data_IF_999605176748
#
_entry.id   IF_999605176748
#
_cell.length_a   1.000
_cell.length_b   1.000
_cell.length_c   1.000
_cell.angle_alpha   90.00
_cell.angle_beta   90.00
_cell.angle_gamma   90.00
#
_symmetry.space_group_name_H-M   'P 1'
#
loop_
_entity.id
_entity.type
_entity.pdbx_description
1 polymer ?
#
# COMPACT_ATOMS: atom_id res chain seq x y z
N UNK A 1 -32.68 28.21 -4.12
CA UNK A 1 -31.55 27.40 -3.52
C UNK A 1 -31.39 26.02 -4.09
N UNK A 2 -30.36 25.86 -5.08
CA UNK A 2 -30.06 24.86 -5.89
C UNK A 2 -28.60 25.23 -6.92
N UNK A 3 -27.84 25.66 -6.49
CA UNK A 3 -26.69 26.25 -6.72
C UNK A 3 -25.85 26.50 -6.00
N UNK A 4 -24.78 25.68 -4.92
CA UNK A 4 -24.10 25.88 -3.94
C UNK A 4 -23.41 24.61 -3.86
N UNK A 5 -23.04 23.47 -4.81
CA UNK A 5 -22.30 22.75 -4.84
C UNK A 5 -21.29 22.39 -5.35
N UNK A 6 -20.79 23.49 -5.54
CA UNK A 6 -19.41 23.71 -6.55
C UNK A 6 -18.56 24.56 -6.42
N UNK A 7 -18.49 24.81 -5.42
CA UNK A 7 -17.35 26.05 -5.04
C UNK A 7 -15.87 25.57 -3.52
N UNK A 8 -14.81 24.85 -4.04
CA UNK A 8 -13.95 24.97 -3.79
C UNK A 8 -12.59 24.20 -4.93
N UNK A 9 -12.72 24.68 -5.50
CA UNK A 9 -11.77 24.50 -6.17
C UNK A 9 -11.20 25.26 -7.04
N UNK A 10 -10.94 27.06 -7.40
CA UNK A 10 -10.50 27.51 -8.36
C UNK A 10 -10.76 29.23 -7.47
N UNK A 11 -9.20 29.16 -6.97
CA UNK A 11 -8.19 30.29 -7.22
C UNK A 11 -6.54 29.87 -6.70
N UNK A 12 -6.27 29.73 -7.58
CA UNK A 12 -4.68 30.70 -7.98
C UNK A 12 -4.60 29.74 -9.64
N UNK A 13 -4.74 30.85 -10.01
CA UNK A 13 -3.78 31.24 -11.63
C UNK A 13 -2.76 31.50 -11.53
N UNK A 14 -1.81 30.96 -11.55
CA UNK A 14 -0.82 31.16 -12.75
C UNK A 14 0.56 30.57 -12.60
N UNK A 15 0.78 30.26 -13.95
CA UNK A 15 2.64 29.00 -14.32
C UNK A 15 2.61 27.88 -14.19
N UNK A 16 1.51 26.94 -14.68
CA UNK A 16 1.55 25.43 -15.19
C UNK A 16 0.83 25.26 -16.46
N UNK A 17 1.61 24.37 -17.28
CA UNK A 17 1.65 23.63 -18.34
C UNK A 17 -0.38 23.46 -18.55
N UNK A 18 -0.77 23.54 -19.90
CA UNK A 18 -2.04 23.97 -20.17
C UNK A 18 -2.25 22.03 -20.01
N UNK A 19 -3.38 21.70 -19.13
CA UNK A 19 -3.83 20.32 -18.93
C UNK A 19 -4.66 20.12 -20.27
N UNK A 20 -4.02 18.91 -20.31
CA UNK A 20 -4.02 18.55 -21.85
C UNK A 20 -5.45 17.81 -21.79
N UNK A 21 -7.08 17.86 -22.34
CA UNK A 21 -8.64 18.07 -21.57
C UNK A 21 -8.67 16.73 -22.23
N UNK A 22 -8.12 15.65 -23.67
CA UNK A 22 -8.37 14.72 -24.18
C UNK A 22 -7.79 13.68 -23.21
N UNK A 23 -6.22 13.44 -22.98
CA UNK A 23 -5.61 12.68 -21.66
C UNK A 23 -6.72 13.25 -20.41
N UNK A 24 -7.19 14.02 -19.64
CA UNK A 24 -7.85 13.84 -18.59
C UNK A 24 -9.11 13.26 -18.82
N UNK A 25 -9.84 13.37 -19.54
CA UNK A 25 -11.21 12.67 -20.26
C UNK A 25 -11.16 11.12 -20.34
N UNK A 26 -9.56 10.24 -21.22
CA UNK A 26 -9.14 9.25 -21.32
C UNK A 26 -9.17 8.39 -19.49
N UNK A 27 -8.24 9.30 -18.93
CA UNK A 27 -7.88 8.82 -17.58
C UNK A 27 -9.03 8.69 -16.59
N UNK A 28 -9.83 9.89 -16.51
CA UNK A 28 -11.32 9.62 -15.68
C UNK A 28 -12.00 8.70 -15.91
N UNK A 29 -12.56 8.19 -17.36
CA UNK A 29 -12.89 7.15 -18.19
C UNK A 29 -11.96 5.65 -17.42
N UNK A 30 -10.98 5.66 -17.87
CA UNK A 30 -9.98 4.75 -17.20
C UNK A 30 -10.26 3.67 -16.05
N UNK A 31 -9.72 4.82 -15.00
CA UNK A 31 -9.91 5.09 -13.72
C UNK A 31 -11.50 4.49 -12.91
N UNK A 32 -12.52 5.10 -14.18
CA UNK A 32 -14.06 4.84 -13.47
C UNK A 32 -14.06 3.30 -13.90
N UNK A 33 -13.62 2.63 -15.48
CA UNK A 33 -14.08 1.62 -15.74
C UNK A 33 -12.68 0.29 -14.66
N UNK A 34 -11.83 0.97 -14.40
CA UNK A 34 -10.65 0.13 -13.14
C UNK A 34 -11.29 -0.37 -12.00
N UNK A 35 -11.95 0.86 -11.60
CA UNK A 35 -12.74 1.02 -10.26
C UNK A 35 -13.63 -0.63 -10.22
N UNK A 36 -14.93 -0.10 -11.19
CA UNK A 36 -15.87 -1.08 -11.15
C UNK A 36 -15.81 -1.92 -11.51
N UNK A 37 -14.30 -2.96 -12.13
CA UNK A 37 -13.88 -3.82 -12.26
C UNK A 37 -12.67 -4.60 -11.08
N UNK A 38 -12.37 -3.56 -10.55
CA UNK A 38 -11.90 -4.02 -9.03
C UNK A 38 -12.61 -4.24 -8.08
N UNK A 39 -14.14 -3.32 -8.09
CA UNK A 39 -14.87 -3.59 -6.64
C UNK A 39 -16.03 -5.04 -7.16
N UNK A 40 -15.83 -4.79 -8.19
CA UNK A 40 -16.36 -6.49 -8.55
C UNK A 40 -15.81 -7.75 -8.50
N UNK A 41 -14.09 -7.77 -8.41
CA UNK A 41 -13.39 -8.69 -8.46
C UNK A 41 -13.93 -9.03 -6.85
N UNK A 42 -12.68 -8.20 -6.14
CA UNK A 42 -12.59 -8.03 -4.83
C UNK A 42 -14.64 -8.54 -3.92
N UNK A 43 -15.81 -8.28 -4.68
CA UNK A 43 -16.63 -8.62 -4.03
C UNK A 43 -16.89 -9.95 -4.07
N UNK A 44 -16.70 -10.21 -5.57
CA UNK A 44 -16.60 -11.81 -5.70
C UNK A 44 -15.40 -12.53 -4.71
N UNK A 45 -14.55 -12.04 -4.32
CA UNK A 45 -13.58 -12.75 -3.48
C UNK A 45 -13.73 -12.53 -2.02
N UNK A 46 -14.03 -11.32 -1.45
CA UNK A 46 -14.70 -11.18 -0.04
C UNK A 46 -16.25 -11.53 0.58
N UNK A 47 -16.80 -11.22 -0.48
CA UNK A 47 -18.35 -11.52 0.14
C UNK A 47 -19.12 -12.07 -0.49
N UNK A 48 -18.96 -13.42 0.05
CA UNK A 48 -19.71 -14.41 -0.53
C UNK A 48 -20.68 -14.71 0.74
N UNK A 49 -21.10 -14.42 1.34
CA UNK A 49 -22.43 -14.71 2.50
C UNK A 49 -23.75 -13.16 1.77
N UNK A 50 -24.50 -13.23 2.30
CA UNK A 50 -25.74 -12.63 2.20
C UNK A 50 -25.42 -11.14 3.42
N UNK A 51 -25.39 -10.07 2.46
CA UNK A 51 -25.47 -8.81 3.14
C UNK A 51 -26.43 -8.68 4.15
N UNK A 52 -26.14 -7.96 5.51
CA UNK A 52 -26.89 -7.51 6.21
C UNK A 52 -26.90 -6.02 6.63
N UNK A 53 -27.31 -5.66 7.61
CA UNK A 53 -27.47 -4.18 7.73
C UNK A 53 -26.12 -3.53 8.32
N UNK A 54 -25.87 -2.34 7.75
CA UNK A 54 -25.18 -1.47 8.50
C UNK A 54 -24.58 -1.70 10.01
N UNK A 55 -23.37 -2.02 10.31
CA UNK A 55 -22.60 -2.08 11.07
C UNK A 55 -21.28 -1.39 11.30
N UNK A 56 -20.50 -1.18 12.43
CA UNK A 56 -19.41 -0.52 12.38
C UNK A 56 -18.93 -2.11 13.36
N UNK A 57 -17.43 -1.56 13.06
CA UNK A 57 -16.33 -2.83 13.82
C UNK A 57 -14.99 -2.10 13.92
N UNK A 58 -14.54 -2.57 15.16
CA UNK A 58 -13.30 -2.16 15.61
C UNK A 58 -12.08 -3.14 15.38
N UNK A 59 -11.46 -3.71 14.87
CA UNK A 59 -10.70 -4.89 14.32
C UNK A 59 -9.20 -4.29 14.12
N UNK A 60 -8.61 -3.38 15.16
CA UNK A 60 -7.27 -2.82 15.05
C UNK A 60 -6.28 -3.63 16.11
N UNK A 61 -7.10 -4.70 16.94
CA UNK A 61 -6.57 -6.04 17.32
C UNK A 61 -6.31 -7.23 16.17
N UNK A 62 -6.92 -7.31 15.09
CA UNK A 62 -6.89 -8.70 14.31
C UNK A 62 -5.28 -8.46 13.41
N UNK A 63 -5.08 -9.40 12.96
CA UNK A 63 -3.77 -9.62 12.00
C UNK A 63 -2.56 -8.81 12.81
N UNK A 64 -2.51 -8.64 14.18
CA UNK A 64 -1.11 -7.56 14.31
C UNK A 64 -1.48 -6.38 13.73
N UNK A 65 -2.67 -5.91 13.03
CA UNK A 65 -2.75 -4.40 12.38
C UNK A 65 -1.94 -4.41 11.02
N UNK A 66 -1.65 -5.93 10.45
CA UNK A 66 -1.21 -5.88 8.92
C UNK A 66 -2.03 -5.83 7.90
N UNK A 67 -3.20 -5.63 8.64
CA UNK A 67 -4.55 -5.57 7.43
C UNK A 67 -4.02 -4.10 7.13
N UNK A 68 -4.18 -2.96 8.35
CA UNK A 68 -3.93 -1.56 8.13
C UNK A 68 -2.84 -0.95 7.42
N UNK A 69 -2.31 -1.62 7.33
CA UNK A 69 -0.57 -1.88 7.01
C UNK A 69 -0.75 -2.27 4.58
N UNK A 70 -1.63 -3.07 4.88
CA UNK A 70 -2.27 -2.85 3.27
C UNK A 70 -3.27 -2.69 2.61
N UNK A 71 -3.85 -1.22 3.67
CA UNK A 71 -4.61 -0.22 3.54
C UNK A 71 -4.00 1.07 3.19
N UNK A 72 -2.98 1.02 4.04
CA UNK A 72 -2.29 1.90 3.55
C UNK A 72 -1.40 1.99 2.52
N UNK A 73 -0.43 1.34 2.15
CA UNK A 73 -0.19 0.53 1.02
C UNK A 73 -0.46 0.32 -0.08
N UNK A 74 -2.03 0.48 0.21
CA UNK A 74 -2.78 0.05 -1.51
C UNK A 74 -3.24 1.58 -1.71
N UNK A 75 -4.22 2.31 -0.75
CA UNK A 75 -3.95 3.51 -1.02
C UNK A 75 -2.94 4.50 -1.40
N UNK A 76 -1.78 4.29 -1.01
CA UNK A 76 -0.58 5.26 -1.27
C UNK A 76 -0.73 4.40 -2.34
N UNK A 77 -0.40 3.37 -3.24
CA UNK A 77 -0.11 2.89 -4.34
C UNK A 77 -1.08 3.21 -5.27
N UNK A 78 -2.03 3.25 -5.32
CA UNK A 78 -3.37 4.45 -6.16
C UNK A 78 -3.14 5.63 -6.28
N UNK A 79 -2.78 6.38 -5.00
CA UNK A 79 -2.50 7.52 -4.84
C UNK A 79 -1.08 7.41 -5.83
N UNK A 80 0.01 7.20 -5.80
CA UNK A 80 1.09 7.50 -6.77
C UNK A 80 1.19 7.34 -8.03
N UNK A 81 -0.05 6.33 -8.23
CA UNK A 81 -0.39 5.69 -9.68
C UNK A 81 -1.13 7.35 -10.28
N UNK A 82 -2.02 7.90 -9.68
CA UNK A 82 -3.04 8.45 -9.76
C UNK A 82 -2.24 10.12 -10.29
N UNK A 83 -1.08 10.01 -9.08
CA UNK A 83 -0.36 11.68 -9.68
C UNK A 83 0.15 11.03 -10.49
N UNK A 84 0.79 10.30 -11.10
CA UNK A 84 2.25 10.00 -12.21
C UNK A 84 1.04 10.10 -13.24
N UNK A 85 -0.17 10.00 -13.07
CA UNK A 85 -1.12 10.03 -14.86
C UNK A 85 -1.42 11.53 -14.77
N UNK A 86 -2.22 11.84 -13.57
CA UNK A 86 -2.40 13.38 -13.24
C UNK A 86 -1.40 14.27 -14.17
N UNK A 87 -0.05 14.14 -14.15
CA UNK A 87 1.31 14.90 -14.12
C UNK A 87 1.40 14.33 -15.72
N UNK A 88 1.22 13.23 -16.30
CA UNK A 88 0.85 12.93 -17.53
C UNK A 88 0.13 13.53 -18.25
N UNK A 89 -1.37 14.15 -17.95
CA UNK A 89 -2.49 14.95 -18.41
C UNK A 89 -1.77 16.04 -18.09
N UNK A 90 -1.16 16.63 -17.22
CA UNK A 90 -0.30 17.80 -17.56
C UNK A 90 -0.50 18.88 -16.10
N UNK A 91 -1.34 18.35 -15.20
CA UNK A 91 -1.11 19.11 -13.93
C UNK A 91 0.36 19.39 -13.15
N UNK A 92 0.39 19.91 -12.23
CA UNK A 92 1.31 20.66 -11.74
C UNK A 92 1.62 19.57 -10.85
N UNK A 93 2.41 19.64 -10.08
CA UNK A 93 3.23 18.60 -9.00
C UNK A 93 2.53 18.92 -7.63
N UNK A 94 1.93 19.77 -7.33
CA UNK A 94 1.16 20.08 -5.93
C UNK A 94 -0.50 19.09 -6.30
N UNK A 95 -0.89 20.10 -7.47
CA UNK A 95 -2.18 19.54 -8.21
C UNK A 95 -2.47 17.89 -8.43
N UNK A 96 -1.76 17.43 -8.74
CA UNK A 96 -1.24 15.79 -9.07
C UNK A 96 -1.22 15.17 -8.10
N UNK A 97 -0.52 15.32 -6.92
CA UNK A 97 -0.52 14.52 -5.24
C UNK A 97 -1.83 14.59 -4.68
N UNK A 98 -2.27 15.80 -4.66
CA UNK A 98 -3.90 15.90 -3.99
C UNK A 98 -5.00 15.15 -5.14
N UNK A 99 -4.90 15.09 -6.22
CA UNK A 99 -5.99 14.22 -7.07
C UNK A 99 -5.33 13.18 -6.97
N UNK A 100 -4.32 12.67 -6.90
CA UNK A 100 -3.85 11.18 -7.05
C UNK A 100 -4.18 10.69 -5.59
N UNK A 101 -3.78 11.34 -4.19
CA UNK A 101 -4.46 11.56 -2.96
C UNK A 101 -6.03 11.08 -2.78
N UNK A 102 -6.77 11.84 -3.59
CA UNK A 102 -8.00 11.55 -4.02
C UNK A 102 -8.66 10.48 -4.54
N UNK A 103 -8.11 9.72 -5.13
CA UNK A 103 -8.14 8.76 -6.00
C UNK A 103 -7.92 7.49 -5.19
N UNK A 104 -6.71 7.62 -4.03
CA UNK A 104 -6.60 6.46 -3.40
C UNK A 104 -7.34 6.33 -2.35
N UNK A 105 -7.81 7.61 -1.58
CA UNK A 105 -8.54 7.56 -0.51
C UNK A 105 -10.36 7.10 -1.45
N UNK A 106 -10.86 7.28 -2.44
CA UNK A 106 -11.80 7.39 -3.04
C UNK A 106 -12.36 5.95 -3.30
N UNK A 107 -10.94 4.95 -3.73
CA UNK A 107 -10.74 4.06 -4.25
C UNK A 107 -11.07 2.57 -3.26
N UNK A 108 -10.54 3.22 -1.96
CA UNK A 108 -10.80 2.20 -0.62
C UNK A 108 -12.06 2.73 0.01
N UNK A 109 -12.73 3.80 0.12
CA UNK A 109 -13.98 3.97 1.31
C UNK A 109 -14.77 3.43 0.65
N UNK A 110 -15.36 2.84 -0.47
CA UNK A 110 -16.77 1.76 -0.76
C UNK A 110 -16.09 -0.01 -0.68
N UNK A 111 -14.53 0.00 -0.16
CA UNK A 111 -14.43 -1.15 0.32
C UNK A 111 -15.25 -1.35 1.91
N UNK A 112 -14.50 -0.21 2.13
CA UNK A 112 -15.30 -0.18 4.05
C UNK A 112 -16.72 -0.32 3.84
N UNK A 113 -16.84 0.25 3.16
CA UNK A 113 -18.64 0.44 3.02
C UNK A 113 -19.25 -0.77 2.81
N UNK A 114 -18.81 -1.91 1.86
CA UNK A 114 -19.29 -2.91 1.90
C UNK A 114 -18.91 -3.73 3.14
N UNK A 115 -17.80 -3.40 3.30
CA UNK A 115 -17.19 -4.21 5.27
C UNK A 115 -18.48 -4.05 6.29
N UNK A 116 -19.17 -2.38 5.95
CA UNK A 116 -20.25 -2.06 6.96
C UNK A 116 -21.43 -2.97 6.74
N UNK A 117 -21.63 -3.79 5.54
CA UNK A 117 -22.79 -4.69 5.11
C UNK A 117 -22.11 -6.23 5.41
N UNK A 118 -21.16 -6.88 5.32
CA UNK A 118 -21.02 -7.64 5.81
C UNK A 118 -21.15 -8.51 6.95
N UNK A 119 -21.92 -9.75 7.02
CA UNK A 119 -21.36 -10.35 8.15
C UNK A 119 -20.06 -11.16 8.12
N UNK A 120 -19.46 -10.55 8.20
CA UNK A 120 -18.38 -11.65 8.90
C UNK A 120 -17.47 -10.50 8.77
N UNK A 121 -17.01 -9.08 8.36
CA UNK A 121 -16.59 -7.80 8.51
C UNK A 121 -17.30 -7.02 8.90
N UNK A 122 -17.07 -5.16 8.79
CA UNK A 122 -17.44 -4.04 9.56
C UNK A 122 -17.21 -2.96 9.21
N UNK A 123 -17.83 -1.71 9.00
CA UNK A 123 -16.91 -0.71 9.17
C UNK A 123 -16.20 -0.27 9.78
N UNK A 124 -14.67 0.06 9.53
CA UNK A 124 -13.91 0.15 10.33
C UNK A 124 -13.23 1.73 10.40
N UNK A 125 -13.32 1.80 11.31
CA UNK A 125 -12.64 3.62 11.68
C UNK A 125 -11.17 3.39 11.44
N UNK A 126 -10.35 1.92 11.90
CA UNK A 126 -9.20 1.71 11.53
C UNK A 126 -8.42 1.75 10.38
N UNK A 127 -9.48 1.04 9.69
CA UNK A 127 -8.65 0.94 7.95
C UNK A 127 -9.60 2.54 7.01
N UNK A 128 -10.61 2.92 7.73
CA UNK A 128 -10.17 4.62 7.17
C UNK A 128 -9.63 5.53 7.32
N UNK A 129 -8.37 5.19 8.62
CA UNK A 129 -7.46 6.21 8.68
C UNK A 129 -6.18 5.66 8.19
N UNK A 130 -6.31 4.58 8.08
CA UNK A 130 -4.95 3.49 7.38
C UNK A 130 -4.91 3.80 5.71
N UNK A 131 -6.53 3.54 5.06
CA UNK A 131 -7.05 4.08 3.92
C UNK A 131 -6.76 6.30 3.38
N UNK A 132 -6.43 7.01 4.62
CA UNK A 132 -6.12 8.19 4.52
C UNK A 132 -4.47 8.19 5.08
N UNK A 133 -3.86 7.53 5.78
CA UNK A 133 -2.52 7.32 5.95
C UNK A 133 -1.41 7.28 4.84
N UNK A 134 -1.97 6.32 3.82
CA UNK A 134 -0.69 6.16 2.73
C UNK A 134 -1.02 7.24 1.81
N UNK A 135 -2.04 7.83 1.10
CA UNK A 135 -2.13 8.95 0.33
C UNK A 135 -1.55 10.22 1.59
N UNK A 136 -1.77 10.24 2.28
CA UNK A 136 -1.22 11.54 3.13
C UNK A 136 0.30 11.47 3.21
N UNK A 137 1.20 10.23 3.09
CA UNK A 137 2.88 10.37 3.28
C UNK A 137 2.87 10.62 1.98
N UNK A 138 2.05 10.47 0.70
CA UNK A 138 2.77 10.80 -0.58
C UNK A 138 2.52 12.34 -0.60
N UNK A 139 1.43 12.67 -0.39
CA UNK A 139 1.50 14.55 -0.32
C UNK A 139 1.86 14.59 0.47
N UNK A 140 2.36 14.31 2.18
CA UNK A 140 3.45 14.86 2.45
C UNK A 140 5.15 15.23 2.06
N UNK A 141 5.33 14.01 1.74
CA UNK A 141 6.63 14.02 0.66
C UNK A 141 6.44 14.88 -0.36
N UNK A 142 6.01 15.10 -1.07
CA UNK A 142 5.20 16.49 -2.41
C UNK A 142 5.17 17.63 -1.80
N UNK A 143 4.70 17.59 -0.99
CA UNK A 143 4.83 19.15 -0.35
C UNK A 143 5.90 19.67 0.62
N UNK A 144 6.65 18.75 1.33
CA UNK A 144 8.15 18.95 1.81
C UNK A 144 9.44 18.94 1.07
N UNK A 145 9.36 17.96 -0.26
CA UNK A 145 10.65 18.00 -0.79
C UNK A 145 10.63 18.35 -2.52
N UNK A 146 9.13 18.43 -2.62
CA UNK A 146 8.84 18.45 -4.32
C UNK A 146 9.28 16.65 -4.76
N UNK A 147 9.71 15.74 -4.28
CA UNK A 147 9.66 14.75 -4.45
C UNK A 147 9.63 13.45 -3.66
N UNK A 148 9.52 12.03 -3.99
CA UNK A 148 9.16 11.25 -3.36
C UNK A 148 10.42 10.41 -2.99
N UNK A 149 10.63 10.17 -1.20
CA UNK A 149 12.10 9.91 -0.85
C UNK A 149 12.02 8.47 -0.25
N UNK A 150 10.37 8.29 0.21
CA UNK A 150 10.32 7.02 1.00
C UNK A 150 9.26 6.49 0.55
N UNK A 151 9.61 5.65 -0.49
CA UNK A 151 8.28 4.83 -0.95
C UNK A 151 7.56 3.18 0.06
N UNK A 152 6.61 2.98 0.37
CA UNK A 152 5.55 2.22 0.77
C UNK A 152 5.49 0.81 -0.72
N UNK A 153 6.44 -0.02 0.13
CA UNK A 153 6.63 -1.19 -0.88
C UNK A 153 5.99 -2.67 -0.41
N UNK A 154 5.55 -3.77 -1.29
CA UNK A 154 5.07 -4.87 -0.66
C UNK A 154 6.12 -6.09 -1.67
N UNK A 155 6.23 -7.05 -0.48
CA UNK A 155 6.31 -8.25 -1.04
C UNK A 155 5.34 -9.37 -0.81
N UNK A 156 5.29 -10.72 -1.37
CA UNK A 156 4.73 -11.89 -0.56
C UNK A 156 5.40 -13.18 -0.89
N UNK A 157 5.42 -14.23 -0.06
CA UNK A 157 5.85 -15.26 0.04
C UNK A 157 4.28 -16.60 -0.04
N UNK A 158 3.83 -17.35 -0.54
CA UNK A 158 2.83 -18.31 -0.16
C UNK A 158 3.67 -19.04 0.99
N UNK A 159 2.49 -19.27 2.07
CA UNK A 159 2.88 -19.85 3.28
C UNK A 159 2.48 -21.34 3.35
N UNK A 160 2.85 -22.06 4.26
CA UNK A 160 2.48 -23.64 4.42
C UNK A 160 1.04 -23.19 5.47
N UNK A 161 0.08 -22.27 5.66
CA UNK A 161 -0.78 -21.77 6.65
C UNK A 161 -1.90 -21.90 5.63
N UNK A 162 -1.73 -21.57 4.31
CA UNK A 162 -2.90 -21.26 3.13
C UNK A 162 -3.38 -22.51 3.47
N UNK A 163 -2.13 -23.55 2.90
CA UNK A 163 -3.16 -25.41 2.79
C UNK A 163 -3.68 -25.20 4.35
N UNK A 164 -3.21 -25.07 5.18
CA UNK A 164 -4.14 -25.49 6.12
C UNK A 164 -5.67 -25.24 6.68
N UNK A 165 -6.01 -23.40 6.30
CA UNK A 165 -6.93 -22.90 6.41
C UNK A 165 -7.07 -22.11 5.09
N UNK A 166 -7.55 -23.06 4.11
CA UNK A 166 -7.50 -22.14 2.86
C UNK A 166 -8.79 -21.54 2.46
N UNK A 167 -9.80 -21.75 3.28
CA UNK A 167 -11.31 -20.44 3.14
C UNK A 167 -10.78 -18.92 3.53
N UNK A 168 -9.22 -19.06 5.04
CA UNK A 168 -9.24 -18.08 5.25
C UNK A 168 -8.57 -16.86 4.49
N UNK A 169 -7.20 -17.97 4.28
CA UNK A 169 -6.01 -17.56 3.98
C UNK A 169 -5.68 -17.91 2.73
N UNK A 170 -6.30 -18.54 1.49
CA UNK A 170 -6.56 -18.55 0.23
C UNK A 170 -6.28 -19.83 -0.22
N UNK A 171 -7.43 -20.14 -1.29
CA UNK A 171 -7.23 -22.14 -2.34
C UNK A 171 -6.34 -21.98 -2.58
N UNK A 172 -6.14 -20.71 -3.83
CA UNK A 172 -5.23 -20.60 -4.51
C UNK A 172 -3.96 -19.20 -4.56
N UNK A 173 -2.77 -19.56 -5.40
CA UNK A 173 -1.55 -18.57 -5.35
C UNK A 173 -2.74 -17.18 -5.30
N UNK A 174 -3.61 -16.81 -6.61
CA UNK A 174 -4.25 -15.27 -6.76
C UNK A 174 -5.18 -15.21 -5.62
N UNK A 175 -5.38 -16.17 -4.39
CA UNK A 175 -6.48 -15.88 -3.36
C UNK A 175 -5.54 -15.68 -2.20
N UNK A 176 -4.25 -16.31 -2.07
CA UNK A 176 -3.29 -16.30 -1.09
C UNK A 176 -2.59 -14.75 -1.10
N UNK A 177 -2.09 -14.61 -2.00
CA UNK A 177 -0.98 -13.12 -2.24
C UNK A 177 -2.60 -11.82 -1.86
N UNK A 178 -3.96 -11.81 -1.31
CA UNK A 178 -4.03 -11.13 -1.00
C UNK A 178 -4.68 -11.48 0.31
N UNK A 179 -5.06 -12.87 0.96
CA UNK A 179 -5.99 -13.18 1.91
C UNK A 179 -5.14 -13.62 3.19
N UNK A 180 -3.60 -14.23 2.64
CA UNK A 180 -2.38 -15.01 3.68
C UNK A 180 -1.76 -13.86 4.27
N UNK A 181 -1.99 -13.07 4.85
CA UNK A 181 -1.13 -11.93 5.60
C UNK A 181 -0.29 -12.47 6.19
N UNK A 182 0.38 -13.74 6.58
CA UNK A 182 1.07 -14.63 7.17
C UNK A 182 2.41 -14.52 6.18
N UNK A 183 2.09 -14.71 4.59
CA UNK A 183 2.82 -14.24 3.53
C UNK A 183 3.11 -12.66 3.03
N UNK A 184 2.87 -11.90 3.69
CA UNK A 184 2.97 -10.75 3.11
C UNK A 184 4.16 -9.83 4.46
N UNK A 185 4.77 -8.61 3.69
CA UNK A 185 5.31 -7.80 4.20
C UNK A 185 5.23 -6.32 3.73
N UNK A 186 4.90 -5.45 4.15
CA UNK A 186 5.15 -3.76 4.05
C UNK A 186 6.06 -3.34 4.44
N UNK A 187 7.12 -2.97 3.57
CA UNK A 187 8.19 -2.01 3.04
C UNK A 187 8.08 -0.46 3.10
N UNK A 188 9.03 0.19 4.39
CA UNK A 188 9.51 1.56 3.69
C UNK A 188 11.07 1.47 2.99
N UNK A 189 10.58 1.63 2.07
CA UNK A 189 12.24 2.14 1.17
C UNK A 189 12.76 3.43 0.99
N UNK A 190 13.58 3.66 1.94
CA UNK A 190 14.29 5.02 1.74
C UNK A 190 15.62 5.00 0.95
N UNK A 191 15.64 6.24 -0.02
CA UNK A 191 16.86 6.16 -0.55
C UNK A 191 17.66 7.46 0.43
N UNK A 192 18.74 7.06 0.83
CA UNK A 192 19.59 8.17 1.69
C UNK A 192 20.25 8.99 1.07
N UNK A 193 20.61 9.00 -0.44
CA UNK A 193 20.99 9.83 -1.52
C UNK A 193 20.12 10.68 -1.30
N UNK A 194 18.64 10.73 -1.43
CA UNK A 194 17.76 11.91 -1.57
C UNK A 194 18.11 12.74 -0.69
N UNK A 195 18.99 12.43 0.59
CA UNK A 195 18.78 13.28 1.62
C UNK A 195 20.23 14.10 1.77
N UNK A 196 20.99 13.35 1.03
CA UNK A 196 22.48 13.88 1.17
C UNK A 196 22.39 15.70 0.11
N UNK A 197 23.11 16.65 0.86
CA UNK A 197 23.09 18.02 0.15
C UNK A 197 24.27 17.86 -0.86
N UNK A 198 23.39 19.10 -1.85
CA UNK A 198 24.59 18.89 -3.24
C UNK A 198 26.19 19.27 -2.69
N UNK A 199 26.43 19.74 -1.67
CA UNK A 199 28.34 19.97 -1.66
C UNK A 199 28.69 19.60 -0.66
N UNK A 200 28.32 18.25 -0.31
CA UNK A 200 28.65 17.54 0.97
C UNK A 200 30.47 16.93 0.18
N UNK A 201 31.25 16.88 0.72
CA UNK A 201 32.75 16.13 0.83
C UNK A 201 32.86 15.01 0.81
N UNK A 202 31.43 14.27 1.77
CA UNK A 202 31.06 13.06 2.37
C UNK A 202 30.94 11.91 1.20
N UNK A 203 31.25 10.47 1.40
CA UNK A 203 31.07 9.47 0.02
C UNK A 203 29.72 9.40 -0.26
N UNK A 204 29.18 9.90 -1.32
CA UNK A 204 28.10 9.60 -1.97
C UNK A 204 27.06 8.59 -2.12
N UNK A 205 25.82 8.17 -1.77
CA UNK A 205 25.12 6.92 -1.40
C UNK A 205 24.91 7.00 -2.80
N UNK A 206 24.83 5.39 -3.34
CA UNK A 206 24.76 4.99 -5.01
C UNK A 206 23.12 5.28 -4.86
N UNK A 207 22.82 6.06 -6.13
CA UNK A 207 21.47 6.61 -5.73
C UNK A 207 20.56 5.79 -5.99
N UNK A 208 20.68 4.10 -6.88
CA UNK A 208 20.20 3.36 -6.76
C UNK A 208 20.00 2.66 -5.71
N UNK A 209 20.52 2.43 -4.90
CA UNK A 209 20.62 1.96 -3.48
C UNK A 209 19.71 2.17 -1.85
N UNK A 210 18.66 1.83 -1.90
CA UNK A 210 17.88 1.85 -0.34
C UNK A 210 18.16 1.35 0.30
N UNK A 211 18.00 1.73 1.82
CA UNK A 211 17.38 0.98 2.64
C UNK A 211 15.97 0.89 2.86
N UNK A 212 15.96 -0.21 3.46
CA UNK A 212 14.24 -0.66 3.31
C UNK A 212 14.04 -0.99 5.01
N UNK A 213 13.04 -0.62 5.70
CA UNK A 213 12.35 -1.50 6.99
C UNK A 213 10.97 -2.15 7.43
N UNK A 214 10.81 -3.05 7.14
CA UNK A 214 9.85 -3.61 7.19
C UNK A 214 8.88 -4.19 8.38
N UNK A 215 7.65 -4.62 8.28
CA UNK A 215 6.68 -4.87 8.86
C UNK A 215 6.08 -6.36 8.58
N UNK A 216 6.01 -7.29 8.90
CA UNK A 216 5.29 -8.49 8.83
C UNK A 216 4.54 -9.52 9.77
N UNK A 217 4.26 -10.30 9.78
CA UNK A 217 2.93 -11.59 10.73
C UNK A 217 3.65 -12.69 9.94
N UNK A 218 3.61 -13.68 11.60
CA UNK A 218 3.86 -15.00 11.14
C UNK A 218 3.01 -16.28 12.20
N UNK A 219 2.21 -17.27 11.72
CA UNK A 219 1.57 -18.08 12.59
C UNK A 219 0.29 -17.60 13.12
N UNK A 220 -0.22 -16.48 12.57
CA UNK A 220 -1.72 -15.71 12.66
C UNK A 220 -2.50 -17.23 11.74
N UNK A 221 -3.27 -18.03 12.29
CA UNK A 221 -4.51 -18.87 11.79
C UNK A 221 -5.64 -18.67 11.78
N UNK A 222 -5.65 -17.58 12.26
CA UNK A 222 -7.33 -17.06 12.50
C UNK A 222 -6.49 -15.35 13.02
N UNK A 223 -7.95 -14.29 12.53
CA UNK A 223 -7.69 -12.84 12.19
C UNK A 223 -7.27 -12.56 14.02
N UNK A 224 -7.72 -13.25 15.58
CA UNK A 224 -7.22 -12.93 16.55
C UNK A 224 -5.91 -13.82 16.85
N UNK A 225 -5.56 -13.06 17.81
CA UNK A 225 -4.49 -12.92 18.16
C UNK A 225 -4.53 -14.46 19.07
N UNK A 226 -5.45 -14.41 20.14
CA UNK A 226 -5.40 -15.09 21.31
C UNK A 226 -6.21 -16.89 21.16
N UNK A 227 -6.79 -16.97 19.66
CA UNK A 227 -7.66 -17.92 18.97
C UNK A 227 -6.53 -18.32 18.42
N UNK A 228 -5.47 -17.94 17.64
CA UNK A 228 -4.24 -18.63 17.22
C UNK A 228 -3.71 -19.46 18.17
N UNK A 229 -3.36 -18.60 19.47
CA UNK A 229 -2.51 -19.36 20.25
C UNK A 229 -3.65 -20.48 21.10
N UNK A 230 -4.92 -20.32 21.24
CA UNK A 230 -5.60 -21.48 20.82
C UNK A 230 -5.72 -22.91 20.49
N UNK A 231 -5.43 -22.47 18.88
CA UNK A 231 -5.12 -22.93 17.58
C UNK A 231 -3.77 -24.02 17.69
N UNK A 232 -3.25 -24.00 19.24
CA UNK A 232 -1.80 -24.39 18.86
C UNK A 232 -0.76 -24.00 18.22
N UNK A 233 -1.17 -22.30 17.33
CA UNK A 233 -0.13 -21.66 16.93
C UNK A 233 0.54 -20.52 17.78
N UNK A 234 1.75 -20.01 17.43
CA UNK A 234 2.39 -18.98 18.16
C UNK A 234 3.08 -17.92 16.91
N UNK A 235 1.64 -17.16 17.19
CA UNK A 235 1.35 -15.98 16.51
C UNK A 235 3.22 -14.87 16.90
N UNK A 236 2.76 -14.05 15.87
CA UNK A 236 4.60 -13.41 16.28
C UNK A 236 4.52 -12.14 14.88
N UNK A 237 4.68 -10.89 15.83
CA UNK A 237 4.93 -9.71 14.54
C UNK A 237 6.76 -9.70 14.07
N UNK A 238 6.68 -9.86 12.90
CA UNK A 238 8.35 -9.48 12.71
C UNK A 238 8.29 -8.09 12.17
N UNK A 239 9.69 -7.65 12.32
CA UNK A 239 10.32 -6.48 11.67
C UNK A 239 11.52 -6.77 11.26
N UNK A 240 11.57 -5.87 9.79
CA UNK A 240 13.08 -6.39 9.00
C UNK A 240 13.99 -4.92 8.51
N UNK A 241 15.37 -4.71 8.54
CA UNK A 241 15.93 -4.23 7.69
C UNK A 241 16.60 -4.97 7.01
N UNK A 242 16.34 -4.43 5.59
CA UNK A 242 17.11 -5.01 4.04
C UNK A 242 17.40 -3.94 3.19
N UNK A 243 18.87 -3.95 2.31
CA UNK A 243 18.95 -3.26 1.19
C UNK A 243 17.76 -3.36 0.20
N UNK A 244 17.84 -2.22 -0.66
CA UNK A 244 16.47 -2.67 -1.43
C UNK A 244 17.15 -1.82 -2.88
N UNK A 245 16.29 -1.78 -3.90
CA UNK A 245 16.35 -1.47 -5.21
C UNK A 245 15.39 -0.04 -5.54
N UNK A 246 15.96 1.11 -5.77
CA UNK A 246 15.17 2.05 -6.32
C UNK A 246 14.99 2.05 -8.09
N UNK A 247 14.43 0.89 -8.46
CA UNK A 247 13.91 0.52 -9.94
C UNK A 247 13.60 1.99 -10.78
N UNK A 248 13.40 3.21 -10.33
CA UNK A 248 12.51 3.98 -10.68
C UNK A 248 13.84 5.32 -11.30
N UNK A 249 14.95 4.71 -10.51
CA UNK A 249 16.27 5.60 -10.64
C UNK A 249 17.26 4.53 -11.48
N UNK A 250 17.03 3.60 -12.30
CA UNK A 250 17.66 3.00 -13.37
C UNK A 250 17.62 3.77 -14.65
N UNK A 251 18.63 4.27 -15.25
CA UNK A 251 18.36 5.24 -16.60
C UNK A 251 17.66 4.59 -18.01
N UNK A 252 16.92 5.16 -18.18
CA UNK A 252 16.38 4.30 -19.54
C UNK A 252 16.05 5.75 -20.89
N UNK A 253 16.09 5.25 -21.84
CA UNK A 253 15.19 6.64 -22.92
C UNK A 253 13.88 5.86 -22.86
N UNK A 254 13.74 4.32 -23.09
CA UNK A 254 12.04 3.66 -23.10
C UNK A 254 11.15 4.30 -22.39
N UNK A 255 10.09 5.23 -22.82
CA UNK A 255 8.73 5.41 -21.72
C UNK A 255 8.12 4.09 -21.35
N UNK A 256 8.23 3.36 -21.99
CA UNK A 256 7.60 1.67 -21.69
C UNK A 256 8.29 1.00 -20.95
N UNK A 257 9.97 1.19 -20.90
CA UNK A 257 10.39 0.54 -20.17
C UNK A 257 10.28 1.81 -18.12
N UNK A 258 10.49 3.04 -18.65
CA UNK A 258 10.50 3.88 -17.39
C UNK A 258 9.14 3.57 -17.02
N UNK A 259 7.67 3.28 -17.67
CA UNK A 259 6.42 3.23 -17.05
C UNK A 259 6.55 1.90 -16.08
N UNK A 260 7.08 0.62 -16.67
CA UNK A 260 7.21 -0.76 -16.44
C UNK A 260 8.45 -1.06 -14.80
N UNK A 261 9.78 0.24 -14.90
CA UNK A 261 10.13 0.44 -13.77
C UNK A 261 9.11 0.54 -12.34
N UNK A 262 8.33 1.78 -12.63
CA UNK A 262 7.59 2.89 -12.04
C UNK A 262 6.67 1.78 -11.02
N UNK A 263 5.97 1.05 -12.45
CA UNK A 263 5.43 0.23 -11.54
C UNK A 263 6.27 -1.16 -10.54
N UNK A 264 6.78 -1.80 -10.97
CA UNK A 264 7.55 -2.72 -10.55
C UNK A 264 8.32 -2.06 -9.56
N UNK A 265 8.69 -0.75 -9.02
CA UNK A 265 9.13 -0.32 -7.57
C UNK A 265 7.89 -0.34 -6.75
N UNK A 266 6.95 -0.94 -6.93
CA UNK A 266 6.00 -1.29 -5.66
C UNK A 266 6.56 -2.40 -4.91
N UNK A 267 6.97 -3.35 -5.81
CA UNK A 267 7.14 -4.50 -4.95
C UNK A 267 8.85 -4.36 -4.57
N UNK A 268 9.04 -5.06 -3.36
CA UNK A 268 10.19 -4.76 -2.69
C UNK A 268 11.37 -6.06 -3.81
N UNK A 269 12.45 -5.81 -3.88
CA UNK A 269 13.57 -6.33 -4.20
C UNK A 269 13.79 -7.62 -3.65
N UNK A 270 13.70 -8.77 -3.90
CA UNK A 270 14.60 -10.03 -3.06
C UNK A 270 15.61 -9.57 -2.66
N UNK A 271 15.99 -9.02 -1.17
CA UNK A 271 17.54 -9.25 -0.96
C UNK A 271 18.21 -9.78 0.71
N UNK A 272 18.79 -9.71 1.18
CA UNK A 272 19.56 -9.82 2.77
C UNK A 272 18.31 -9.40 3.83
N UNK A 273 18.05 -9.87 4.35
CA UNK A 273 17.02 -9.20 5.72
C UNK A 273 17.77 -9.94 7.17
N UNK A 274 17.86 -8.46 7.94
CA UNK A 274 17.85 -9.11 9.21
C UNK A 274 16.34 -9.26 9.98
N UNK A 275 15.54 -9.90 10.47
CA UNK A 275 14.58 -10.13 10.75
C UNK A 275 14.47 -10.12 12.64
N UNK A 276 13.74 -9.27 13.24
CA UNK A 276 13.30 -9.63 14.44
C UNK A 276 11.89 -10.19 14.51
N UNK A 277 12.23 -10.90 15.14
CA UNK A 277 11.07 -11.80 15.91
C UNK A 277 10.17 -11.09 16.98
N UNK A 278 9.19 -10.64 17.10
CA UNK A 278 8.32 -10.81 18.22
C UNK A 278 7.11 -11.31 18.75
N UNK A 279 7.01 -11.92 20.17
CA UNK A 279 6.15 -13.03 20.40
C UNK A 279 5.20 -12.60 22.08
N UNK A 280 3.94 -12.41 22.24
CA UNK A 280 4.12 -12.75 23.48
C UNK A 280 4.19 -13.95 24.86
N UNK A 281 3.80 -15.30 23.57
CA UNK A 281 4.52 -16.53 24.54
C UNK A 281 6.21 -16.90 23.70
N UNK A 282 6.73 -17.26 24.58
CA UNK A 282 7.84 -17.35 24.82
C UNK A 282 8.43 -18.61 23.28
N UNK A 283 9.73 -18.43 22.74
CA UNK A 283 10.64 -17.47 22.97
C UNK A 283 10.54 -15.81 22.70
N UNK A 284 9.72 -14.72 23.61
CA UNK A 284 9.47 -13.33 23.48
C UNK A 284 9.83 -12.64 22.25
N UNK A 285 11.77 -12.48 21.84
CA UNK A 285 12.29 -12.04 20.67
C UNK A 285 13.34 -13.29 20.47
N UNK A 286 13.47 -12.98 18.98
CA UNK A 286 14.25 -14.11 18.00
C UNK A 286 14.73 -13.08 17.27
N UNK A 287 16.40 -12.79 16.68
CA UNK A 287 16.87 -12.75 15.71
C UNK A 287 16.73 -14.16 14.45
N UNK A 288 16.90 -13.49 13.04
CA UNK A 288 16.66 -14.56 11.90
C UNK A 288 17.39 -13.56 11.04
N UNK A 289 18.58 -14.09 10.61
CA UNK A 289 19.17 -13.68 9.22
C UNK A 289 19.02 -14.43 7.74
N UNK A 290 18.19 -13.83 7.23
CA UNK A 290 17.63 -14.18 5.56
C UNK A 290 18.85 -14.34 4.43
N UNK A 291 19.40 -15.10 3.81
CA UNK A 291 20.21 -14.65 2.63
C UNK A 291 19.73 -13.99 1.81
N UNK A 292 18.70 -14.48 1.35
CA UNK A 292 17.16 -13.82 0.46
C UNK A 292 15.89 -13.84 1.45
N UNK A 293 15.49 -12.66 1.05
CA UNK A 293 14.24 -11.96 1.32
C UNK A 293 13.19 -11.81 0.66
N UNK A 294 12.20 -11.67 0.70
CA UNK A 294 11.17 -11.03 -0.59
C UNK A 294 10.65 -9.71 -0.18
#
# INVERSE_FOLDING_TARGET
MRKLIFLLVFLHSTVFGQIRQDRLNGLLIGQGAVFAGTIYGLSKAWYKKPLKNFHTFNDNKEWLQLDKAGHAYTAYQIARMGMAAYQWAGMNNQQAALYGATSGVTFMLPIEILDGFSPEYGFSIGDVVANLTGPAILVTQQLAWGEVRVTPKWSFHPTRLARERPELLGRSWSESWLKDYNGQTYWLSMNPASFQAPDERTVRWPKLLNIAVGYGIDNMIAADYEKSIALGRRPVRQFFISPDLDLTRIPTHSDLLKSLLFLANCLKIPAPAIEFRMSKVPPKFKVKVHPVYF
#
